data_IF_679627900242
#
_entry.id   IF_679627900242
#
_cell.length_a   1.000
_cell.length_b   1.000
_cell.length_c   1.000
_cell.angle_alpha   90.00
_cell.angle_beta   90.00
_cell.angle_gamma   90.00
#
_symmetry.space_group_name_H-M   'P 1'
#
loop_
_entity.id
_entity.type
_entity.pdbx_description
1 polymer ?
#
# COMPACT_ATOMS: atom_id res chain seq x y z
N UNK A 1 -64.99 -55.82 -11.71
CA UNK A 1 -66.28 -54.37 -11.39
C UNK A 1 -64.97 -53.75 -11.13
N UNK A 2 -65.52 -52.49 -11.15
CA UNK A 2 -64.96 -50.64 -11.11
C UNK A 2 -65.21 -50.56 -9.39
N UNK A 3 -64.06 -49.75 -9.02
CA UNK A 3 -64.40 -48.12 -8.78
C UNK A 3 -63.62 -47.47 -8.69
N UNK A 4 -62.75 -46.67 -9.44
CA UNK A 4 -61.58 -45.33 -9.03
C UNK A 4 -62.30 -44.36 -8.37
N UNK A 5 -61.88 -43.50 -7.82
CA UNK A 5 -61.79 -42.10 -7.15
C UNK A 5 -60.87 -41.57 -6.08
N UNK A 6 -59.77 -41.26 -7.06
CA UNK A 6 -58.78 -40.06 -6.62
C UNK A 6 -59.03 -39.57 -5.17
N UNK A 7 -57.53 -38.74 -4.76
CA UNK A 7 -58.13 -37.11 -4.48
C UNK A 7 -55.92 -37.32 -4.50
N UNK A 8 -55.86 -36.21 -5.62
CA UNK A 8 -54.88 -35.77 -6.07
C UNK A 8 -54.09 -34.41 -4.35
N UNK A 9 -53.49 -34.59 -4.43
CA UNK A 9 -52.47 -33.06 -3.96
C UNK A 9 -50.90 -33.37 -3.81
N UNK A 10 -49.59 -33.51 -4.57
CA UNK A 10 -49.34 -32.16 -5.28
C UNK A 10 -48.65 -31.05 -3.88
N UNK A 11 -47.62 -32.11 -3.69
CA UNK A 11 -46.42 -31.21 -3.21
C UNK A 11 -44.73 -31.58 -3.49
N UNK A 12 -44.67 -31.09 -4.90
CA UNK A 12 -43.50 -30.68 -5.23
C UNK A 12 -42.13 -30.82 -4.32
N UNK A 13 -41.17 -31.11 -4.75
CA UNK A 13 -39.48 -31.46 -4.47
C UNK A 13 -39.44 -30.00 -4.51
N UNK A 14 -38.66 -30.04 -3.15
CA UNK A 14 -37.78 -28.91 -2.54
C UNK A 14 -36.79 -29.25 -1.86
N UNK A 15 -35.98 -30.30 -2.76
CA UNK A 15 -34.40 -30.46 -2.69
C UNK A 15 -33.84 -28.86 -2.73
N UNK A 16 -33.90 -28.08 -1.04
CA UNK A 16 -33.02 -27.14 -1.22
C UNK A 16 -31.70 -27.75 -0.80
N UNK A 17 -30.91 -27.57 -1.85
CA UNK A 17 -29.60 -27.98 -2.09
C UNK A 17 -29.29 -26.53 -1.60
N UNK A 18 -28.76 -26.14 -0.69
CA UNK A 18 -28.01 -24.96 -0.24
C UNK A 18 -26.68 -25.46 -0.60
N UNK A 19 -26.78 -24.71 -2.04
CA UNK A 19 -25.23 -23.90 -2.16
C UNK A 19 -24.78 -23.08 -1.24
N UNK A 20 -24.10 -23.84 -0.28
CA UNK A 20 -23.11 -22.80 0.51
C UNK A 20 -22.31 -21.90 -0.55
N UNK A 21 -22.64 -21.30 -0.82
CA UNK A 21 -22.38 -20.05 -1.53
C UNK A 21 -20.78 -19.83 -0.70
N UNK A 22 -19.99 -20.70 -0.15
CA UNK A 22 -19.14 -20.47 0.57
C UNK A 22 -18.37 -18.92 -0.45
N UNK A 23 -18.63 -17.82 0.15
CA UNK A 23 -17.39 -16.62 0.28
C UNK A 23 -16.53 -16.85 0.68
N UNK A 24 -15.57 -17.46 -0.18
CA UNK A 24 -14.18 -18.18 0.13
C UNK A 24 -13.75 -15.93 0.58
N UNK A 25 -13.53 -15.84 1.04
CA UNK A 25 -13.37 -14.33 1.51
C UNK A 25 -11.94 -14.64 0.52
N UNK A 26 -11.68 -14.06 -0.87
CA UNK A 26 -10.41 -13.83 -1.41
C UNK A 26 -9.16 -13.11 -1.05
N UNK A 27 -8.54 -14.08 -0.27
CA UNK A 27 -7.29 -13.49 0.61
C UNK A 27 -7.03 -11.89 -0.50
N UNK A 28 -7.21 -11.00 0.23
CA UNK A 28 -6.88 -9.76 -0.77
C UNK A 28 -5.01 -9.88 -0.74
N UNK A 29 -4.68 -10.73 -1.91
CA UNK A 29 -3.00 -10.93 -2.30
C UNK A 29 -2.29 -9.33 -2.00
N UNK A 30 -1.68 -9.38 -1.04
CA UNK A 30 -1.36 -8.02 -0.24
C UNK A 30 0.15 -8.26 -1.29
N UNK A 31 0.21 -7.55 -2.38
CA UNK A 31 1.30 -6.86 -2.73
C UNK A 31 1.91 -6.11 -2.61
N UNK A 32 3.21 -6.66 -1.54
CA UNK A 32 4.07 -6.34 -1.22
C UNK A 32 5.06 -5.56 -1.93
N UNK A 33 5.92 -4.25 -2.12
CA UNK A 33 7.40 -3.77 -2.35
C UNK A 33 8.62 -3.97 -1.96
N UNK A 34 8.84 -4.88 -1.74
CA UNK A 34 10.74 -4.66 -1.15
C UNK A 34 11.84 -4.14 -1.94
N UNK A 35 12.72 -2.97 -2.22
CA UNK A 35 14.33 -3.26 -2.11
C UNK A 35 14.62 -1.55 -3.02
N UNK A 36 15.19 -1.37 -3.66
CA UNK A 36 15.29 -0.01 -3.95
C UNK A 36 15.76 0.48 -5.21
N UNK A 37 15.99 1.85 -5.66
CA UNK A 37 15.33 1.89 -7.25
C UNK A 37 16.23 3.30 -7.14
N UNK A 38 16.98 3.55 -8.38
CA UNK A 38 17.73 5.07 -8.26
C UNK A 38 17.34 5.80 -9.74
N UNK A 39 17.54 7.56 -9.38
CA UNK A 39 16.96 7.52 -10.77
C UNK A 39 18.40 8.42 -10.89
N UNK A 40 18.47 8.72 -12.19
CA UNK A 40 19.56 9.84 -12.83
C UNK A 40 19.14 10.69 -13.56
N UNK A 41 19.54 11.95 -13.72
CA UNK A 41 19.13 12.93 -14.57
C UNK A 41 19.80 14.46 -14.23
N UNK A 42 19.41 14.88 -14.77
CA UNK A 42 19.75 17.06 -14.16
C UNK A 42 18.74 17.27 -13.70
N UNK A 43 19.08 18.35 -12.42
CA UNK A 43 18.05 19.08 -11.86
C UNK A 43 18.77 20.40 -12.18
N UNK A 44 17.58 21.35 -11.54
CA UNK A 44 17.85 22.91 -11.79
C UNK A 44 17.60 23.08 -10.18
N UNK A 45 18.38 23.49 -8.98
CA UNK A 45 18.69 23.92 -7.87
C UNK A 45 18.21 25.43 -7.38
N UNK A 46 18.35 25.99 -8.58
CA UNK A 46 17.85 27.43 -8.51
C UNK A 46 19.37 28.05 -8.40
N UNK A 47 19.03 29.45 -8.61
CA UNK A 47 20.20 30.46 -8.89
C UNK A 47 20.97 30.46 -7.57
N UNK A 48 22.49 30.28 -7.53
CA UNK A 48 23.30 30.57 -5.97
C UNK A 48 23.59 32.00 -5.61
N UNK A 49 23.33 32.90 -6.68
CA UNK A 49 23.95 34.02 -6.70
C UNK A 49 22.52 34.91 -5.74
N UNK A 50 21.59 34.13 -5.80
CA UNK A 50 20.57 34.71 -4.74
C UNK A 50 20.83 34.57 -3.11
N UNK A 51 21.96 33.52 -2.71
CA UNK A 51 21.50 32.93 -1.56
C UNK A 51 20.39 32.31 -1.52
N UNK A 52 20.21 31.64 -0.01
CA UNK A 52 19.27 31.12 0.71
C UNK A 52 18.05 32.56 0.19
N UNK A 53 17.10 32.14 -0.56
CA UNK A 53 15.73 32.96 -0.69
C UNK A 53 14.47 32.02 0.44
N UNK A 54 13.75 32.63 0.90
CA UNK A 54 12.06 32.37 1.59
C UNK A 54 12.22 31.45 0.72
N UNK A 55 11.93 31.30 -0.84
CA UNK A 55 10.89 30.32 -1.43
C UNK A 55 12.17 29.82 -2.28
N UNK A 56 12.24 29.02 -2.75
CA UNK A 56 13.28 28.07 -3.64
C UNK A 56 12.76 26.53 -4.87
N UNK A 57 13.09 26.04 -5.51
CA UNK A 57 12.65 24.88 -6.20
C UNK A 57 13.25 23.75 -6.47
N UNK A 58 12.87 22.54 -6.13
CA UNK A 58 13.69 21.35 -7.04
C UNK A 58 12.86 21.08 -8.47
N UNK A 59 13.56 21.28 -9.08
CA UNK A 59 12.97 21.03 -11.00
C UNK A 59 13.60 19.91 -11.40
N UNK A 60 13.23 18.85 -11.80
CA UNK A 60 14.32 18.41 -13.23
C UNK A 60 14.31 18.58 -14.83
N UNK A 61 15.61 18.95 -14.94
CA UNK A 61 15.36 19.22 -16.35
C UNK A 61 15.52 17.93 -17.79
N UNK A 62 13.98 17.80 -17.71
CA UNK A 62 13.67 16.64 -18.71
C UNK A 62 12.76 15.67 -17.31
N UNK A 63 13.05 14.36 -18.66
CA UNK A 63 12.39 12.93 -17.12
C UNK A 63 13.58 12.08 -17.20
N UNK A 64 14.37 12.20 -15.78
CA UNK A 64 15.58 11.63 -15.16
C UNK A 64 14.87 9.89 -15.33
N UNK A 65 15.92 8.86 -15.60
CA UNK A 65 16.10 8.28 -15.96
C UNK A 65 16.36 7.03 -14.82
N UNK A 66 15.74 5.77 -14.44
CA UNK A 66 15.81 4.83 -14.07
C UNK A 66 17.15 3.91 -14.20
N UNK A 67 18.35 3.93 -13.21
CA UNK A 67 19.71 3.76 -13.73
C UNK A 67 20.02 2.21 -12.81
N UNK A 68 19.46 2.43 -11.46
CA UNK A 68 19.98 0.98 -10.70
C UNK A 68 18.47 0.44 -9.92
N UNK A 69 17.86 -0.95 -10.13
CA UNK A 69 17.05 -1.59 -9.09
C UNK A 69 17.52 -2.46 -8.58
N UNK A 70 17.08 -2.67 -7.67
CA UNK A 70 16.83 -4.03 -6.74
C UNK A 70 15.74 -4.92 -5.90
N UNK A 71 15.44 -6.17 -5.34
CA UNK A 71 14.51 -6.47 -4.44
C UNK A 71 13.10 -6.81 -5.42
N UNK A 72 11.73 -6.29 -5.26
CA UNK A 72 11.18 -6.50 -6.23
C UNK A 72 10.98 -5.92 -7.31
N UNK A 73 11.44 -4.81 -7.12
CA UNK A 73 11.83 -3.44 -8.40
C UNK A 73 12.46 -4.52 -9.67
N UNK A 74 12.89 -5.90 -9.58
CA UNK A 74 13.27 -6.09 -10.92
C UNK A 74 12.51 -6.94 -11.35
N UNK A 75 11.54 -7.26 -10.70
CA UNK A 75 10.57 -8.26 -11.08
C UNK A 75 9.59 -7.59 -12.14
N UNK A 76 9.63 -6.32 -12.13
CA UNK A 76 8.28 -5.57 -13.33
C UNK A 76 8.64 -5.57 -14.83
N UNK A 77 7.28 -6.00 -15.40
CA UNK A 77 7.42 -6.21 -16.58
C UNK A 77 6.62 -4.97 -17.29
N UNK A 78 7.08 -4.53 -17.90
CA UNK A 78 8.71 -4.58 -19.43
C UNK A 78 9.50 -3.97 -18.20
N UNK A 79 10.69 -3.82 -17.94
CA UNK A 79 11.56 -3.56 -17.03
C UNK A 79 11.64 -2.26 -16.64
N UNK A 80 11.73 -2.13 -15.36
CA UNK A 80 12.49 -0.58 -14.80
C UNK A 80 13.17 -0.28 -15.19
N UNK A 81 14.31 -0.75 -15.60
CA UNK A 81 15.57 -0.16 -15.57
C UNK A 81 15.83 0.16 -17.07
N UNK A 82 16.42 1.37 -16.85
CA UNK A 82 16.53 2.27 -18.35
C UNK A 82 15.16 2.99 -18.85
N UNK A 83 13.74 2.64 -18.30
CA UNK A 83 12.98 3.86 -17.93
C UNK A 83 12.94 5.36 -17.65
N UNK A 84 12.73 6.11 -18.39
CA UNK A 84 12.63 7.38 -18.40
C UNK A 84 10.96 7.86 -17.38
N UNK A 85 11.63 8.35 -16.44
CA UNK A 85 10.26 8.80 -15.59
C UNK A 85 9.76 10.03 -14.97
N UNK A 86 8.66 10.46 -15.50
CA UNK A 86 7.85 11.82 -14.78
C UNK A 86 8.15 12.22 -13.38
N UNK A 87 8.73 13.36 -12.95
CA UNK A 87 9.14 13.84 -11.79
C UNK A 87 8.61 14.78 -11.98
N UNK A 88 7.29 15.41 -10.76
CA UNK A 88 6.99 16.77 -10.94
C UNK A 88 7.55 17.84 -10.07
N UNK A 89 7.44 19.06 -10.63
CA UNK A 89 8.65 20.50 -9.66
C UNK A 89 8.09 20.23 -8.63
N UNK A 90 9.24 20.26 -7.28
CA UNK A 90 8.90 20.94 -6.15
C UNK A 90 9.25 22.64 -6.12
N UNK A 91 8.17 23.13 -5.49
CA UNK A 91 8.28 24.07 -4.49
C UNK A 91 8.45 24.57 -3.25
N UNK A 92 9.30 24.54 -3.12
CA UNK A 92 10.27 25.22 -1.70
C UNK A 92 10.01 25.99 -0.39
N UNK A 93 9.69 26.02 0.55
CA UNK A 93 9.53 27.16 1.13
C UNK A 93 10.72 26.95 3.10
N UNK A 94 11.19 27.65 2.73
CA UNK A 94 12.48 28.12 3.87
C UNK A 94 11.88 27.70 5.23
N UNK A 95 12.06 26.89 6.37
CA UNK A 95 11.64 26.75 7.30
C UNK A 95 11.87 28.10 8.37
N UNK A 96 12.83 28.21 8.60
CA UNK A 96 13.46 29.38 9.34
C UNK A 96 14.59 30.64 8.60
N UNK A 97 14.18 31.36 8.38
CA UNK A 97 15.02 32.77 7.96
C UNK A 97 16.71 32.06 9.08
N UNK A 98 17.34 31.52 9.16
CA UNK A 98 18.22 31.57 9.73
C UNK A 98 19.57 32.60 8.22
N UNK A 99 20.26 33.48 8.97
CA UNK A 99 21.51 34.34 8.17
C UNK A 99 22.81 33.30 8.41
N UNK A 100 22.52 32.24 7.40
CA UNK A 100 23.46 30.69 7.38
C UNK A 100 23.90 30.51 6.03
N UNK A 101 24.90 30.15 5.29
CA UNK A 101 24.80 29.42 4.10
C UNK A 101 23.86 28.40 4.22
N UNK A 102 23.85 27.67 5.07
CA UNK A 102 22.71 26.15 4.90
C UNK A 102 21.29 26.82 5.68
N UNK A 103 20.58 25.94 4.91
CA UNK A 103 19.01 26.31 5.21
C UNK A 103 17.96 25.16 4.85
N UNK A 104 17.21 24.77 5.98
CA UNK A 104 15.96 23.83 5.50
C UNK A 104 15.07 24.47 5.22
N UNK A 105 14.42 23.49 3.94
CA UNK A 105 13.09 23.87 3.45
C UNK A 105 12.27 22.64 3.69
N UNK A 106 10.97 23.00 3.35
CA UNK A 106 9.32 21.98 2.74
C UNK A 106 8.88 22.60 1.74
N UNK A 107 8.57 21.29 1.43
CA UNK A 107 7.57 21.20 0.23
C UNK A 107 6.36 22.26 0.45
N UNK A 108 5.71 23.06 -0.79
CA UNK A 108 4.55 23.66 -0.44
C UNK A 108 3.76 22.93 -0.21
N UNK A 109 2.78 22.68 0.62
CA UNK A 109 1.77 21.94 0.89
C UNK A 109 2.05 20.87 1.99
N UNK A 110 3.10 20.77 2.82
CA UNK A 110 3.76 20.18 4.01
C UNK A 110 3.13 20.99 5.40
N UNK A 111 1.86 21.71 5.13
CA UNK A 111 0.91 21.38 6.73
C UNK A 111 0.92 19.93 7.45
N UNK A 112 0.74 19.77 8.49
CA UNK A 112 1.25 18.62 9.38
C UNK A 112 0.02 17.53 8.30
N UNK A 113 0.56 16.85 7.76
CA UNK A 113 -0.51 15.63 6.76
C UNK A 113 -0.59 15.84 5.54
N UNK A 114 -0.10 17.29 5.17
CA UNK A 114 -0.41 17.11 3.58
C UNK A 114 0.56 16.13 2.63
N UNK A 115 -0.13 15.48 1.80
CA UNK A 115 0.43 14.89 0.85
C UNK A 115 0.60 15.11 -0.90
N UNK A 116 1.89 14.81 -1.03
CA UNK A 116 1.74 15.30 -2.66
C UNK A 116 1.92 14.11 -3.55
N UNK A 117 0.50 14.12 -3.96
CA UNK A 117 0.20 13.05 -5.22
C UNK A 117 0.98 13.25 -6.19
N UNK A 118 1.25 11.75 -6.71
CA UNK A 118 2.28 11.45 -7.68
C UNK A 118 3.08 12.24 -8.07
N UNK A 119 4.50 12.10 -7.24
CA UNK A 119 5.47 12.99 -6.83
C UNK A 119 6.36 12.66 -8.17
N UNK A 120 6.51 10.89 -7.79
CA UNK A 120 7.25 10.55 -9.08
C UNK A 120 6.39 9.67 -9.81
N UNK A 121 5.94 9.50 -11.49
CA UNK A 121 4.87 8.69 -11.97
C UNK A 121 6.13 7.54 -12.99
N UNK A 122 5.75 6.52 -12.56
CA UNK A 122 7.01 5.32 -13.39
C UNK A 122 6.31 5.41 -14.62
N UNK A 123 4.63 5.20 -14.68
CA UNK A 123 3.26 4.92 -15.98
C UNK A 123 3.24 3.39 -15.33
N UNK A 124 3.19 3.02 -16.22
CA UNK A 124 1.83 1.53 -16.22
C UNK A 124 3.14 0.12 -16.64
N UNK A 125 2.66 -0.67 -15.65
CA UNK A 125 3.92 -1.95 -15.44
C UNK A 125 3.32 -3.06 -15.13
N UNK A 126 3.97 -3.99 -15.27
CA UNK A 126 2.62 -5.22 -14.90
C UNK A 126 3.94 -5.92 -13.30
N UNK A 127 2.84 -6.00 -12.26
CA UNK A 127 3.89 -6.76 -11.15
C UNK A 127 2.57 -7.45 -10.27
N UNK A 128 3.59 -8.82 -10.02
CA UNK A 128 2.37 -10.12 -9.28
C UNK A 128 1.26 -10.41 -10.31
N UNK A 129 1.19 -10.28 -12.27
CA UNK A 129 -0.01 -10.41 -12.88
C UNK A 129 -0.65 -9.23 -13.33
N UNK A 130 -0.43 -8.81 -12.31
CA UNK A 130 -1.91 -7.16 -12.56
C UNK A 130 -0.81 -6.16 -13.04
N UNK A 131 -1.25 -5.44 -14.05
CA UNK A 131 -1.05 -4.00 -14.97
C UNK A 131 -1.72 -2.86 -14.44
N UNK A 132 -0.75 -1.91 -14.13
CA UNK A 132 -1.34 -0.91 -13.68
C UNK A 132 -0.29 -0.08 -13.08
N UNK A 133 -0.76 1.18 -12.66
CA UNK A 133 0.03 2.31 -12.86
C UNK A 133 0.84 2.28 -11.44
N UNK A 134 2.77 2.60 -11.43
CA UNK A 134 3.43 2.80 -10.46
C UNK A 134 3.37 3.98 -10.34
N UNK A 135 3.24 4.82 -8.90
CA UNK A 135 3.59 5.88 -8.48
C UNK A 135 3.90 5.94 -7.51
N UNK A 136 4.99 7.19 -7.13
CA UNK A 136 5.52 7.31 -5.23
C UNK A 136 5.05 8.91 -5.14
N UNK A 137 3.92 8.82 -4.14
CA UNK A 137 3.55 9.83 -3.29
C UNK A 137 4.44 10.45 -2.03
N UNK A 138 4.36 11.95 -1.97
CA UNK A 138 5.52 12.22 -0.84
C UNK A 138 4.62 12.63 0.14
N UNK A 139 4.79 12.30 1.37
CA UNK A 139 3.90 12.16 2.62
C UNK A 139 4.98 13.04 3.30
N UNK A 140 6.06 13.79 3.37
CA UNK A 140 6.52 14.34 4.44
C UNK A 140 7.95 14.68 3.91
N UNK A 141 9.01 15.38 4.28
CA UNK A 141 10.41 15.39 4.67
C UNK A 141 10.66 17.08 4.45
N UNK A 142 12.26 17.08 4.87
CA UNK A 142 12.98 18.28 4.66
C UNK A 142 14.06 18.60 3.66
N UNK A 143 14.33 19.44 3.17
CA UNK A 143 15.59 19.17 2.18
C UNK A 143 16.70 20.77 2.80
N UNK A 144 17.56 20.21 2.92
CA UNK A 144 18.78 20.96 3.47
C UNK A 144 19.60 21.65 2.20
N UNK A 145 19.58 22.80 1.67
CA UNK A 145 20.23 23.65 0.83
C UNK A 145 21.14 24.20 1.54
N UNK A 146 22.64 24.06 1.31
CA UNK A 146 23.60 24.95 1.59
C UNK A 146 23.86 25.96 0.09
N UNK A 147 24.81 27.09 0.08
CA UNK A 147 24.95 27.74 -0.77
C UNK A 147 26.84 28.09 -0.30
N UNK A 148 27.79 28.08 -0.77
CA UNK A 148 29.00 27.92 -0.82
C UNK A 148 29.61 29.22 -1.70
N UNK A 149 30.69 29.56 -1.24
CA UNK A 149 31.60 30.53 -1.66
C UNK A 149 32.33 30.49 -3.19
N UNK A 150 31.54 30.07 -4.11
CA UNK A 150 31.85 29.76 -5.25
C UNK A 150 30.41 29.74 -6.74
N UNK A 151 29.53 30.44 -5.88
CA UNK A 151 28.62 29.78 -7.03
C UNK A 151 27.89 28.44 -6.85
N UNK A 152 28.11 27.36 -5.82
CA UNK A 152 28.14 26.10 -5.17
C UNK A 152 26.75 26.32 -4.81
N UNK A 153 25.32 25.81 -5.18
CA UNK A 153 24.63 25.43 -4.54
C UNK A 153 25.10 23.59 -4.31
N UNK A 154 24.65 23.14 -2.63
CA UNK A 154 23.86 21.39 -2.60
C UNK A 154 22.46 21.61 -1.71
N UNK A 155 22.40 20.33 -2.74
CA UNK A 155 20.94 19.99 -1.87
C UNK A 155 21.14 18.62 -1.25
N UNK A 156 21.03 18.75 0.16
CA UNK A 156 20.49 17.03 0.26
C UNK A 156 19.29 16.55 0.61
N UNK A 157 18.86 15.60 0.34
CA UNK A 157 17.36 14.83 0.70
C UNK A 157 17.58 14.23 1.74
N UNK A 158 17.19 14.71 3.34
CA UNK A 158 17.24 13.74 4.26
C UNK A 158 15.94 13.88 4.77
N UNK A 159 15.03 12.23 5.05
CA UNK A 159 14.04 12.16 5.33
C UNK A 159 13.44 12.75 4.60
N UNK A 160 12.88 12.67 3.43
CA UNK A 160 11.94 12.34 2.88
C UNK A 160 11.46 11.52 2.69
N UNK A 161 10.16 11.15 3.36
CA UNK A 161 9.47 10.38 2.53
C UNK A 161 7.83 9.90 2.15
N UNK A 162 7.44 9.33 2.25
CA UNK A 162 6.44 8.55 0.73
C UNK A 162 5.82 7.07 0.59
N UNK A 163 4.89 6.87 -0.32
CA UNK A 163 4.16 5.66 -0.40
C UNK A 163 4.26 5.33 -1.95
N UNK A 164 4.78 4.24 -1.88
CA UNK A 164 4.60 3.47 -3.45
C UNK A 164 3.03 2.92 -3.56
N UNK A 165 2.63 3.90 -4.66
CA UNK A 165 0.90 3.39 -5.24
C UNK A 165 1.20 2.33 -6.40
N UNK A 166 0.30 1.48 -6.31
CA UNK A 166 -0.07 0.73 -7.47
C UNK A 166 -1.48 -0.19 -7.35
N UNK A 167 -1.92 0.38 -8.45
CA UNK A 167 -3.62 0.28 -9.11
C UNK A 167 -3.98 1.25 -7.90
N UNK A 168 -3.30 2.30 -7.27
CA UNK A 168 -4.15 3.29 -6.52
C UNK A 168 -4.49 3.04 -5.36
N UNK A 169 -3.56 1.79 -4.71
CA UNK A 169 -3.27 1.49 -3.59
C UNK A 169 -1.76 1.54 -3.09
N UNK A 170 -1.39 1.58 -1.71
CA UNK A 170 -0.40 2.10 -1.00
C UNK A 170 0.17 0.05 -0.85
N UNK A 171 1.23 0.13 -1.74
CA UNK A 171 1.71 -1.66 -1.66
C UNK A 171 3.18 -1.16 -0.61
N UNK A 172 4.08 -0.15 -0.50
CA UNK A 172 5.19 0.22 0.09
C UNK A 172 5.38 1.34 0.85
N UNK A 173 5.78 1.90 1.56
CA UNK A 173 6.32 2.85 2.52
C UNK A 173 7.74 2.85 1.84
N UNK A 174 8.26 4.35 1.20
CA UNK A 174 9.58 4.67 1.15
C UNK A 174 10.30 5.55 1.95
N UNK A 175 11.69 6.07 1.46
CA UNK A 175 12.30 7.18 1.24
C UNK A 175 12.86 7.59 0.36
N UNK A 176 12.96 8.61 0.20
CA UNK A 176 13.76 9.68 -0.72
C UNK A 176 15.51 10.18 0.01
N UNK A 177 16.55 9.57 -0.53
CA UNK A 177 17.76 10.15 -0.28
C UNK A 177 18.52 10.75 -1.39
N UNK A 178 19.82 11.75 -1.40
CA UNK A 178 20.16 11.60 -2.51
C UNK A 178 21.07 13.21 -2.14
N UNK A 179 22.14 13.63 -2.82
CA UNK A 179 23.25 14.73 -2.51
C UNK A 179 23.48 15.18 -4.48
N UNK A 180 23.08 16.87 -4.69
CA UNK A 180 23.52 17.17 -5.61
C UNK A 180 24.16 18.62 -5.49
N UNK A 181 25.52 18.65 -6.04
CA UNK A 181 26.30 20.41 -6.07
C UNK A 181 25.93 20.80 -7.52
N UNK A 182 26.08 21.75 -7.85
CA UNK A 182 26.16 22.79 -8.61
C UNK A 182 24.87 23.38 -8.69
N UNK A 183 24.57 24.33 -9.45
CA UNK A 183 23.40 24.97 -10.15
C UNK A 183 22.69 24.31 -11.22
N UNK A 184 23.47 23.85 -11.97
CA UNK A 184 22.56 22.35 -13.06
C UNK A 184 23.52 21.48 -13.08
N UNK A 185 23.51 20.34 -12.56
CA UNK A 185 24.31 19.11 -12.20
C UNK A 185 23.66 18.03 -12.79
N UNK A 186 24.57 17.40 -13.37
CA UNK A 186 23.40 15.65 -12.83
C UNK A 186 23.55 15.02 -11.89
N UNK A 187 22.22 14.66 -11.35
CA UNK A 187 21.62 14.64 -10.04
C UNK A 187 21.21 13.42 -9.82
N UNK A 188 21.75 12.58 -8.67
CA UNK A 188 20.92 11.02 -8.48
C UNK A 188 20.26 11.21 -7.61
N UNK A 189 18.88 10.42 -7.38
CA UNK A 189 18.13 10.39 -6.48
C UNK A 189 18.27 9.05 -5.92
N UNK A 190 18.32 8.21 -5.11
CA UNK A 190 18.05 7.15 -4.30
C UNK A 190 16.56 6.81 -3.43
N UNK A 191 15.66 5.74 -4.37
CA UNK A 191 14.41 5.42 -3.33
C UNK A 191 14.42 4.21 -2.55
N UNK A 192 14.40 3.81 -1.55
CA UNK A 192 13.84 2.65 -0.65
C UNK A 192 12.54 2.38 -0.30
N UNK A 193 12.26 1.33 -0.87
CA UNK A 193 11.02 0.89 -0.59
C UNK A 193 10.80 -0.35 0.34
N UNK A 194 10.09 -0.47 1.68
CA UNK A 194 9.62 -1.14 2.50
C UNK A 194 8.77 -1.12 2.65
N UNK A 195 8.28 -2.86 2.35
CA UNK A 195 6.99 -3.56 2.27
C UNK A 195 6.27 -3.24 3.50
N UNK A 196 4.48 -2.52 3.52
CA UNK A 196 3.79 -2.35 4.47
C UNK A 196 3.40 -3.79 4.94
N UNK A 197 3.24 -4.05 6.20
CA UNK A 197 2.63 -5.06 6.51
C UNK A 197 1.02 -5.26 5.89
N UNK A 198 0.70 -5.89 5.59
CA UNK A 198 -1.13 -6.03 5.24
C UNK A 198 -1.84 -6.82 6.29
N UNK A 199 -2.60 -6.53 6.81
CA UNK A 199 -3.32 -6.70 8.32
C UNK A 199 -3.83 -8.27 7.18
N UNK A 200 -3.59 -9.02 7.77
CA UNK A 200 -3.85 -10.68 7.65
C UNK A 200 -5.79 -10.69 8.54
N UNK A 201 -6.80 -10.34 7.59
CA UNK A 201 -7.66 -10.78 7.77
C UNK A 201 -7.78 -11.87 9.07
N UNK A 202 -8.19 -12.04 10.24
CA UNK A 202 -8.42 -12.96 11.14
C UNK A 202 -9.10 -13.83 10.39
N UNK A 203 -9.35 -15.00 10.47
CA UNK A 203 -9.69 -16.06 9.99
C UNK A 203 -11.04 -15.35 10.95
N UNK A 204 -12.60 -15.37 10.22
CA UNK A 204 -13.44 -15.27 11.01
C UNK A 204 -14.03 -16.06 11.67
N UNK A 205 -13.37 -16.56 12.72
CA UNK A 205 -13.67 -17.76 14.38
C UNK A 205 -15.38 -17.12 14.85
N UNK A 206 -16.18 -16.48 14.10
CA UNK A 206 -17.62 -16.19 14.66
C UNK A 206 -18.32 -16.50 13.98
N UNK A 207 -17.98 -17.58 13.58
CA UNK A 207 -18.84 -18.77 12.78
C UNK A 207 -18.76 -20.30 13.70
N UNK A 208 -17.64 -20.01 14.90
CA UNK A 208 -17.73 -21.61 15.69
C UNK A 208 -18.20 -21.34 17.00
N UNK A 209 -18.47 -20.13 17.34
CA UNK A 209 -19.65 -19.84 18.56
C UNK A 209 -21.19 -20.03 18.35
N UNK A 210 -21.45 -19.28 17.25
CA UNK A 210 -22.70 -19.40 16.71
C UNK A 210 -23.81 -20.47 16.65
N UNK A 211 -23.21 -21.95 15.99
CA UNK A 211 -24.26 -23.30 15.74
C UNK A 211 -23.89 -23.98 17.11
N UNK A 212 -23.30 -23.34 18.22
CA UNK A 212 -23.65 -24.38 19.51
C UNK A 212 -25.06 -24.17 20.06
N UNK A 213 -25.87 -23.88 20.26
CA UNK A 213 -27.34 -23.76 20.80
C UNK A 213 -28.26 -24.07 20.15
N UNK A 214 -28.02 -24.76 18.60
CA UNK A 214 -29.27 -25.06 17.97
C UNK A 214 -29.81 -26.66 17.83
N UNK A 215 -28.64 -27.72 18.52
CA UNK A 215 -29.22 -28.87 17.89
C UNK A 215 -29.09 -29.56 19.63
N UNK A 216 -29.34 -29.07 20.82
CA UNK A 216 -29.50 -29.17 22.02
C UNK A 216 -30.56 -29.77 22.36
N UNK A 217 -32.32 -29.02 21.74
CA UNK A 217 -33.13 -28.75 22.29
C UNK A 217 -34.29 -30.33 21.63
N UNK A 218 -33.66 -31.32 21.10
CA UNK A 218 -34.63 -32.45 20.57
C UNK A 218 -33.87 -34.01 20.45
N UNK A 219 -33.25 -34.14 21.77
CA UNK A 219 -33.32 -35.67 22.35
C UNK A 219 -33.43 -35.67 23.69
N UNK A 220 -34.40 -34.57 24.41
CA UNK A 220 -34.98 -34.90 25.61
C UNK A 220 -36.38 -35.40 25.80
N UNK A 221 -36.51 -36.34 24.72
CA UNK A 221 -37.87 -37.04 25.06
C UNK A 221 -38.30 -38.36 24.59
N UNK A 222 -36.54 -39.28 24.50
CA UNK A 222 -36.99 -40.30 24.39
C UNK A 222 -36.18 -41.50 25.94
N UNK A 223 -36.36 -40.60 26.98
CA UNK A 223 -35.73 -40.85 28.45
C UNK A 223 -36.17 -40.67 29.63
N UNK A 224 -38.01 -41.19 29.60
CA UNK A 224 -38.67 -41.02 30.71
C UNK A 224 -39.54 -42.29 30.47
N UNK A 225 -39.23 -43.57 31.45
CA UNK A 225 -40.16 -44.54 31.66
C UNK A 225 -39.62 -45.84 30.93
N UNK A 226 -38.29 -46.12 31.72
CA UNK A 226 -38.27 -48.09 31.75
C UNK A 226 -36.79 -47.96 32.78
N UNK A 227 -37.74 -48.00 34.09
CA UNK A 227 -36.54 -48.43 35.14
C UNK A 227 -36.92 -48.42 36.77
N UNK A 228 -38.49 -49.29 36.90
CA UNK A 228 -38.21 -49.68 38.38
C UNK A 228 -37.96 -51.14 38.60
N UNK A 229 -37.10 -51.92 38.90
CA UNK A 229 -36.46 -52.92 39.43
C UNK A 229 -36.52 -52.88 40.90
N UNK A 230 -37.13 -53.56 41.63
CA UNK A 230 -36.68 -53.56 43.11
C UNK A 230 -36.68 -55.12 42.97
N UNK A 231 -35.54 -55.41 43.62
CA UNK A 231 -35.01 -56.53 44.03
C UNK A 231 -34.92 -56.46 45.55
N UNK A 232 -35.29 -57.84 45.90
CA UNK A 232 -34.91 -57.83 47.52
C UNK A 232 -36.15 -58.50 48.93
N UNK A 233 -36.43 -59.61 49.26
CA UNK A 233 -35.48 -60.44 49.73
C UNK A 233 -36.25 -61.55 50.37
N UNK A 234 -35.59 -62.76 50.32
CA UNK A 234 -35.31 -63.98 51.41
C UNK A 234 -36.68 -63.87 52.52
N UNK A 235 -37.82 -65.03 52.32
CA UNK A 235 -37.35 -66.40 52.85
C UNK A 235 -38.65 -67.01 52.55
#
# INVERSE_FOLDING_TARGET
MSKFSSLCLGATLAATTMTAVALAPSAAFAVTLDGTLSLEGTVDLGNPALGNTATTHFNWIGNPVVNAISGDFLTFAPSLAGSSVTVQNLSLVRNEALASATNTYSFVGNQPGGSFSNYISFGEYTFDGTTADLSFDLTGGTFTRSVFGNNVISVTLEGITGEFKFDGRTIATGGITGTQSGSTAAGGISLTATAVPVPVPEPITHLGIGLGLGVGAVLKKRFSHSGKKTEGNLV
#
